data_IF_797807650018
#
_entry.id   IF_797807650018
#
_cell.length_a   1.000
_cell.length_b   1.000
_cell.length_c   1.000
_cell.angle_alpha   90.00
_cell.angle_beta   90.00
_cell.angle_gamma   90.00
#
_symmetry.space_group_name_H-M   'P 1'
#
loop_
_entity.id
_entity.type
_entity.pdbx_description
1 polymer ?
#
# COMPACT_ATOMS: atom_id res chain seq x y z
N UNK A 1 9.79 -20.11 7.25
CA UNK A 1 10.21 -20.74 8.69
C UNK A 1 11.32 -19.97 9.37
N UNK A 2 12.15 -19.24 9.07
CA UNK A 2 13.22 -18.19 9.09
C UNK A 2 12.56 -17.02 9.89
N UNK A 3 11.05 -16.53 9.54
CA UNK A 3 10.33 -14.89 9.80
C UNK A 3 9.62 -15.57 11.21
N UNK A 4 9.56 -16.87 10.94
CA UNK A 4 8.94 -16.55 12.60
C UNK A 4 9.55 -16.62 13.67
N UNK A 5 10.96 -16.95 13.67
CA UNK A 5 11.72 -17.08 14.81
C UNK A 5 12.28 -15.74 15.62
N UNK A 6 11.64 -15.16 16.52
CA UNK A 6 11.92 -14.20 17.30
C UNK A 6 13.41 -13.35 16.76
N UNK A 7 13.49 -12.30 17.00
CA UNK A 7 14.41 -11.16 16.36
C UNK A 7 14.84 -11.08 15.12
N UNK A 8 14.32 -12.49 14.02
CA UNK A 8 14.52 -11.74 12.90
C UNK A 8 13.91 -10.72 11.92
N UNK A 9 12.41 -10.54 12.43
CA UNK A 9 12.28 -9.48 11.92
C UNK A 9 11.90 -8.03 13.26
N UNK A 10 13.10 -8.07 13.79
CA UNK A 10 12.70 -6.91 14.68
C UNK A 10 11.30 -7.02 15.59
N UNK A 11 10.14 -7.13 15.31
CA UNK A 11 9.21 -7.37 15.85
C UNK A 11 7.97 -7.89 15.38
N UNK A 12 7.22 -8.74 16.46
CA UNK A 12 6.24 -9.57 15.61
C UNK A 12 5.25 -9.33 14.96
N UNK A 13 4.88 -7.93 14.93
CA UNK A 13 3.64 -7.19 13.83
C UNK A 13 4.75 -7.31 12.67
N UNK A 14 5.58 -7.48 12.11
CA UNK A 14 5.76 -7.33 10.79
C UNK A 14 6.22 -8.60 10.35
N UNK A 15 4.92 -9.57 10.61
CA UNK A 15 4.68 -11.23 10.25
C UNK A 15 3.61 -10.46 9.23
N UNK A 16 4.08 -10.71 8.23
CA UNK A 16 2.97 -10.58 6.60
C UNK A 16 1.96 -11.17 7.20
N UNK A 17 1.99 -12.44 7.55
CA UNK A 17 0.52 -13.49 7.81
C UNK A 17 -0.60 -12.14 8.97
N UNK A 18 -0.08 -11.66 9.96
CA UNK A 18 -1.30 -10.48 10.24
C UNK A 18 -1.43 -9.49 10.09
N UNK A 19 -0.61 -9.07 8.43
CA UNK A 19 -0.82 -7.58 7.97
C UNK A 19 -2.08 -7.85 6.90
N UNK A 20 -2.97 -6.99 7.13
CA UNK A 20 -3.93 -6.69 6.10
C UNK A 20 -3.32 -6.15 4.59
N UNK A 21 -2.64 -6.93 3.84
CA UNK A 21 -1.59 -6.39 2.98
C UNK A 21 -2.81 -6.20 0.97
N UNK A 22 -3.93 -6.66 1.55
CA UNK A 22 -5.10 -6.97 -0.11
C UNK A 22 -5.64 -5.03 -0.15
N UNK A 23 -4.84 -4.84 -1.55
CA UNK A 23 -5.12 -3.41 -2.03
C UNK A 23 -4.69 -3.29 -3.27
N UNK A 24 -4.53 -2.23 -3.93
CA UNK A 24 -3.96 -1.42 -4.96
C UNK A 24 -3.12 -0.29 -3.96
N UNK A 25 -1.92 -0.48 -4.14
CA UNK A 25 -1.02 0.45 -4.37
C UNK A 25 -0.31 1.43 -4.83
N UNK A 26 0.22 2.67 -4.69
CA UNK A 26 0.94 3.71 -5.51
C UNK A 26 2.21 4.12 -4.81
N UNK A 27 2.98 4.20 -5.90
CA UNK A 27 4.77 4.54 -5.08
C UNK A 27 4.79 5.59 -6.09
N UNK A 28 6.23 5.84 -6.04
CA UNK A 28 6.43 7.12 -7.47
C UNK A 28 6.63 6.34 -8.65
N UNK A 29 6.64 6.90 -9.73
CA UNK A 29 6.64 8.50 -9.94
C UNK A 29 4.93 8.44 -9.89
N UNK A 30 4.75 9.60 -10.18
CA UNK A 30 3.40 10.75 -10.20
C UNK A 30 2.36 10.00 -11.44
N UNK A 31 3.14 9.82 -12.24
CA UNK A 31 2.20 9.13 -13.79
C UNK A 31 3.17 7.93 -14.39
N UNK A 32 3.20 6.90 -13.93
CA UNK A 32 3.88 5.66 -14.54
C UNK A 32 3.42 5.72 -16.12
N UNK A 33 4.48 5.89 -17.20
CA UNK A 33 3.86 5.14 -18.36
C UNK A 33 4.79 4.34 -18.73
N UNK A 34 3.65 2.89 -18.89
CA UNK A 34 4.03 1.57 -19.36
C UNK A 34 3.12 1.41 -21.01
N UNK A 35 4.05 0.58 -21.76
CA UNK A 35 3.39 -0.04 -23.12
C UNK A 35 2.40 0.67 -23.86
N UNK A 36 2.66 2.57 -23.87
CA UNK A 36 1.90 3.70 -24.31
C UNK A 36 1.02 4.10 -23.64
N UNK A 37 0.82 3.75 -22.43
CA UNK A 37 -0.79 4.06 -21.63
C UNK A 37 0.38 4.67 -20.61
N UNK A 38 -0.52 6.02 -19.73
CA UNK A 38 -0.60 6.54 -18.70
C UNK A 38 -1.32 5.66 -17.55
N UNK A 39 -0.45 5.88 -16.26
CA UNK A 39 -1.26 5.57 -15.07
C UNK A 39 -0.84 6.33 -14.07
N UNK A 40 -1.63 7.10 -13.98
CA UNK A 40 -1.75 8.24 -12.32
C UNK A 40 -1.89 8.08 -12.05
N UNK A 41 -1.78 8.34 -10.31
CA UNK A 41 -2.11 8.07 -8.87
C UNK A 41 -3.26 9.01 -9.26
N UNK A 42 -4.19 8.50 -8.27
CA UNK A 42 -5.35 9.08 -7.76
C UNK A 42 -5.28 10.45 -6.81
N UNK A 43 -5.83 10.92 -7.28
CA UNK A 43 -5.32 12.71 -6.80
C UNK A 43 -5.91 12.53 -5.27
N UNK A 44 -6.74 11.80 -4.70
CA UNK A 44 -6.88 11.74 -3.00
C UNK A 44 -5.75 11.11 -2.59
N UNK A 45 -5.24 10.64 -3.05
CA UNK A 45 -3.40 9.83 -2.52
C UNK A 45 -2.62 11.07 -2.46
N UNK A 46 -2.37 11.73 -3.18
CA UNK A 46 -1.48 13.39 -3.35
C UNK A 46 -1.97 14.45 -2.27
N UNK A 47 -2.96 14.41 -1.94
CA UNK A 47 -3.47 15.53 -1.19
C UNK A 47 -2.99 15.05 0.82
N UNK A 48 -2.81 14.04 0.73
CA UNK A 48 -2.24 13.46 2.40
C UNK A 48 -3.75 13.58 3.13
N UNK A 49 -4.82 13.63 3.20
CA UNK A 49 -5.97 13.77 3.95
C UNK A 49 -6.01 12.45 4.17
N UNK A 50 -5.88 11.78 5.47
CA UNK A 50 -5.51 10.52 5.46
C UNK A 50 -7.72 10.01 5.68
N UNK A 51 -8.53 10.83 6.15
CA UNK A 51 -9.61 10.58 6.51
C UNK A 51 -10.14 10.36 4.86
N UNK A 52 -10.20 11.30 3.91
CA UNK A 52 -10.47 11.28 2.32
C UNK A 52 -9.84 9.17 1.93
N UNK A 53 -8.54 9.39 2.35
CA UNK A 53 -7.93 8.36 1.93
C UNK A 53 -8.73 6.88 2.02
N UNK A 54 -8.58 7.05 3.70
CA UNK A 54 -9.25 5.66 4.47
C UNK A 54 -10.48 5.62 3.91
N UNK A 55 -11.34 5.95 3.33
CA UNK A 55 -13.05 6.31 2.96
C UNK A 55 -13.00 6.13 1.34
N UNK A 56 -11.23 6.49 0.45
CA UNK A 56 -11.59 5.18 -0.25
C UNK A 56 -11.21 4.53 -0.36
N UNK A 57 -9.89 3.69 0.13
CA UNK A 57 -9.98 2.42 0.48
C UNK A 57 -11.07 1.61 1.38
N UNK A 58 -11.31 1.98 1.73
CA UNK A 58 -12.78 0.96 2.08
C UNK A 58 -14.44 1.39 0.96
N UNK A 59 -13.89 2.01 0.08
CA UNK A 59 -14.54 1.42 -1.40
C UNK A 59 -14.66 0.59 -2.60
N UNK A 60 -13.07 0.28 -1.84
CA UNK A 60 -12.67 -0.88 -3.07
C UNK A 60 -12.65 -1.89 -2.59
N UNK A 61 -12.40 -2.36 -1.47
CA UNK A 61 -12.93 -3.60 -1.16
C UNK A 61 -14.52 -3.89 -0.74
#
# INVERSE_FOLDING_TARGET
ISRQIPGVLGTIESLEDDRITEGITYTRPEILKYKKKNYSVPEVLLNGNHAEIEKWRAKLI
#
